data_IF_343715230661
#
_entry.id   IF_343715230661
#
_cell.length_a   1.000
_cell.length_b   1.000
_cell.length_c   1.000
_cell.angle_alpha   90.00
_cell.angle_beta   90.00
_cell.angle_gamma   90.00
#
_symmetry.space_group_name_H-M   'P 1'
#
loop_
_entity.id
_entity.type
_entity.pdbx_description
1 polymer ?
#
# COMPACT_ATOMS: atom_id res chain seq x y z
N UNK A 1 6.35 21.09 5.92
CA UNK A 1 5.04 21.33 5.04
C UNK A 1 4.94 20.26 4.57
N UNK A 2 4.27 19.43 4.20
CA UNK A 2 3.53 18.30 3.20
C UNK A 2 3.67 19.50 1.35
N UNK A 3 4.35 18.34 0.82
CA UNK A 3 4.17 18.79 -0.99
C UNK A 3 4.41 17.46 -1.95
N UNK A 4 3.06 17.19 -2.42
CA UNK A 4 3.52 16.06 -3.75
C UNK A 4 4.69 16.10 -4.27
N UNK A 5 5.05 17.68 -4.89
CA UNK A 5 6.68 17.02 -5.00
C UNK A 5 7.50 16.81 -5.02
N UNK A 6 7.67 16.56 -3.61
CA UNK A 6 8.22 15.47 -2.60
C UNK A 6 8.44 14.72 -2.43
N UNK A 7 7.15 13.42 -2.69
CA UNK A 7 6.25 12.18 -2.19
C UNK A 7 8.04 11.52 -3.23
N UNK A 8 8.03 11.55 -4.46
CA UNK A 8 8.96 10.79 -5.07
C UNK A 8 10.36 10.97 -4.90
N UNK A 9 10.87 11.92 -3.93
CA UNK A 9 12.32 12.22 -3.39
C UNK A 9 12.27 11.35 -2.55
N UNK A 10 10.70 11.35 -1.37
CA UNK A 10 11.38 10.72 0.05
C UNK A 10 11.01 9.20 -0.33
N UNK A 11 10.11 8.99 -1.36
CA UNK A 11 9.54 7.63 -1.65
C UNK A 11 10.91 6.74 -2.38
N UNK A 12 12.17 7.75 -2.59
CA UNK A 12 13.24 7.07 -2.88
C UNK A 12 14.55 6.83 -1.75
N UNK A 13 14.38 8.09 -0.83
CA UNK A 13 15.54 8.27 0.43
C UNK A 13 15.12 7.42 1.44
N UNK A 14 13.92 7.14 1.44
CA UNK A 14 13.39 5.95 2.78
C UNK A 14 12.53 4.68 2.19
N UNK A 15 13.19 4.52 1.35
CA UNK A 15 12.81 3.10 0.43
C UNK A 15 13.52 1.57 1.43
N UNK A 16 12.90 0.80 1.58
CA UNK A 16 12.95 -0.11 2.71
C UNK A 16 12.71 -1.69 1.49
N UNK A 17 14.12 -2.05 1.91
CA UNK A 17 14.51 -3.58 1.51
C UNK A 17 15.64 -4.38 2.10
N UNK A 18 15.21 -5.91 1.74
CA UNK A 18 15.94 -6.79 2.25
C UNK A 18 16.98 -7.50 1.26
N UNK A 19 17.33 -7.02 0.03
CA UNK A 19 17.89 -7.88 -0.88
C UNK A 19 17.12 -8.74 -2.05
N UNK A 20 15.88 -9.39 -1.68
CA UNK A 20 14.95 -9.86 -2.09
C UNK A 20 13.46 -9.43 -2.65
N UNK A 21 13.23 -8.07 -1.64
CA UNK A 21 12.22 -7.32 -1.80
C UNK A 21 13.14 -5.79 -2.01
N UNK A 22 11.89 -4.89 -2.69
CA UNK A 22 12.13 -3.51 -2.51
C UNK A 22 11.01 -2.87 -2.33
N UNK A 23 10.87 -1.93 -1.63
CA UNK A 23 9.72 -1.27 -1.05
C UNK A 23 9.75 0.11 -0.88
N UNK A 24 9.43 1.31 -2.42
CA UNK A 24 8.87 2.44 -2.31
C UNK A 24 8.47 3.14 -0.86
N UNK A 25 9.01 3.95 -0.40
CA UNK A 25 8.79 4.97 1.25
C UNK A 25 7.01 5.75 0.24
N UNK A 26 6.15 5.27 -0.39
CA UNK A 26 5.16 5.40 -0.54
C UNK A 26 3.96 5.85 0.60
N UNK A 27 3.42 6.77 0.64
CA UNK A 27 2.41 7.10 1.30
C UNK A 27 1.39 6.12 1.41
N UNK A 28 0.49 5.36 2.63
CA UNK A 28 -0.61 4.72 2.34
C UNK A 28 -1.60 5.46 1.20
N UNK A 29 -1.74 6.64 1.52
CA UNK A 29 -3.12 7.12 0.72
C UNK A 29 -2.43 7.66 -0.51
N UNK A 30 -3.07 7.90 -1.62
CA UNK A 30 -3.01 8.20 -2.95
C UNK A 30 -2.77 9.28 -3.14
N UNK A 31 -1.82 10.05 -4.38
CA UNK A 31 -1.75 11.15 -4.29
C UNK A 31 -1.64 11.13 -6.02
N UNK A 32 -1.83 11.97 -6.56
CA UNK A 32 -1.61 12.09 -8.29
C UNK A 32 -0.30 11.97 -8.96
N UNK A 33 0.45 12.31 -8.00
CA UNK A 33 2.11 12.53 -8.47
C UNK A 33 2.84 11.22 -7.83
N UNK A 34 2.75 11.24 -6.64
CA UNK A 34 2.91 9.78 -6.62
C UNK A 34 3.04 8.05 -6.93
N UNK A 35 4.42 7.60 -6.85
CA UNK A 35 4.74 6.18 -7.58
C UNK A 35 4.79 5.34 -6.93
N UNK A 36 4.33 4.31 -6.49
CA UNK A 36 4.30 3.32 -5.89
C UNK A 36 5.14 2.61 -6.30
N UNK A 37 6.00 1.75 -5.93
CA UNK A 37 6.94 0.25 -6.46
C UNK A 37 7.13 -0.47 -5.66
N UNK A 38 7.09 -1.98 -5.68
CA UNK A 38 7.43 -3.16 -5.00
C UNK A 38 7.78 -3.44 -6.36
N UNK A 39 9.09 -4.29 -5.60
CA UNK A 39 10.46 -5.04 -6.58
C UNK A 39 10.81 -6.59 -6.03
N UNK A 40 10.82 -6.93 -6.71
CA UNK A 40 11.23 -8.33 -6.50
C UNK A 40 12.49 -9.03 -7.14
N UNK A 41 14.29 -9.25 -6.44
CA UNK A 41 14.99 -9.55 -7.01
C UNK A 41 15.64 -10.30 -8.21
N UNK A 42 15.70 -10.60 -9.21
CA UNK A 42 15.88 -10.96 -9.64
C UNK A 42 14.05 -11.37 -11.54
N UNK A 43 13.49 -10.52 -10.90
CA UNK A 43 12.19 -10.52 -11.76
C UNK A 43 11.99 -9.35 -12.73
N UNK A 44 13.01 -9.89 -13.83
CA UNK A 44 13.01 -8.91 -14.82
C UNK A 44 12.11 -8.94 -16.10
N UNK A 45 11.54 -8.32 -16.99
CA UNK A 45 10.70 -8.64 -18.04
C UNK A 45 10.83 -7.42 -18.88
N UNK A 46 10.79 -7.48 -20.05
CA UNK A 46 10.76 -6.77 -21.43
C UNK A 46 9.22 -7.10 -22.38
N UNK A 47 8.95 -5.47 -21.73
CA UNK A 47 7.42 -5.41 -22.39
C UNK A 47 7.48 -5.03 -24.00
N UNK A 48 7.86 -5.89 -24.42
CA UNK A 48 7.66 -6.01 -26.21
C UNK A 48 9.30 -5.63 -26.98
N UNK A 49 9.36 -6.05 -27.89
CA UNK A 49 10.97 -6.39 -28.81
C UNK A 49 11.71 -5.28 -28.91
N UNK A 50 11.64 -4.06 -28.52
CA UNK A 50 12.25 -2.35 -28.68
C UNK A 50 12.29 -2.05 -27.25
N UNK A 51 11.66 -2.72 -26.47
CA UNK A 51 11.94 -2.12 -24.82
C UNK A 51 13.35 -2.59 -24.35
N UNK A 52 13.61 -1.79 -22.99
CA UNK A 52 14.59 -2.61 -22.49
C UNK A 52 13.94 -3.85 -21.80
N UNK A 53 15.05 -4.60 -21.33
CA UNK A 53 14.85 -5.71 -19.86
C UNK A 53 14.79 -5.00 -18.50
N UNK A 54 14.12 -4.64 -18.36
CA UNK A 54 13.87 -3.75 -16.69
C UNK A 54 13.20 -4.76 -15.39
N UNK A 55 13.00 -4.15 -14.37
CA UNK A 55 12.76 -4.56 -12.87
C UNK A 55 11.17 -4.44 -13.32
N UNK A 56 10.50 -5.44 -13.07
CA UNK A 56 9.17 -5.39 -13.01
C UNK A 56 8.65 -4.48 -11.41
N UNK A 57 7.60 -3.80 -12.00
CA UNK A 57 6.55 -2.81 -10.85
C UNK A 57 5.70 -4.45 -10.45
N UNK A 58 5.77 -4.96 -9.45
CA UNK A 58 4.96 -5.12 -8.66
C UNK A 58 3.93 -4.54 -8.35
N UNK A 59 2.43 -5.69 -8.20
CA UNK A 59 1.54 -5.22 -7.47
C UNK A 59 1.50 -4.44 -6.67
N UNK A 60 0.78 -3.53 -6.05
CA UNK A 60 0.91 -2.57 -4.77
C UNK A 60 0.37 -2.98 -3.69
N UNK A 61 0.75 -3.08 -2.17
CA UNK A 61 0.10 -3.67 -1.73
C UNK A 61 0.09 -2.66 -0.31
N UNK A 62 0.70 -1.20 -0.32
CA UNK A 62 0.45 -0.57 0.47
C UNK A 62 -0.78 0.48 0.57
N UNK A 63 -1.46 0.77 -0.69
CA UNK A 63 -2.36 1.51 -1.01
C UNK A 63 -3.38 1.39 0.14
N UNK A 64 -4.05 2.57 0.38
CA UNK A 64 -5.02 2.23 0.94
C UNK A 64 -6.23 3.01 0.77
N UNK A 65 -7.47 3.04 1.03
CA UNK A 65 -8.29 4.64 0.94
C UNK A 65 -8.94 4.58 2.28
N UNK A 66 -8.67 5.77 3.18
CA UNK A 66 -8.85 5.34 4.10
C UNK A 66 -10.23 6.74 4.31
N UNK A 67 -11.33 6.30 4.88
CA UNK A 67 -12.15 7.46 5.10
C UNK A 67 -12.20 7.66 6.39
N UNK A 68 -12.92 8.92 7.01
CA UNK A 68 -13.43 9.44 8.56
C UNK A 68 -14.44 10.06 8.66
N UNK A 69 -15.71 9.50 8.98
CA UNK A 69 -16.98 9.78 8.87
C UNK A 69 -17.78 10.32 7.42
N UNK A 70 -16.89 9.59 6.39
CA UNK A 70 -17.34 9.96 4.92
C UNK A 70 -16.21 10.72 4.31
N UNK A 71 -15.33 11.55 5.16
CA UNK A 71 -14.10 12.12 4.35
C UNK A 71 -12.99 11.21 3.47
N UNK A 72 -12.49 11.40 2.94
CA UNK A 72 -11.48 10.63 2.55
C UNK A 72 -10.00 11.67 3.45
N UNK A 73 -9.38 10.77 4.22
CA UNK A 73 -8.36 11.04 4.62
C UNK A 73 -6.70 11.64 3.38
N UNK A 74 -6.50 12.72 3.21
CA UNK A 74 -5.34 12.99 2.23
C UNK A 74 -4.48 14.35 3.46
N UNK A 75 -3.39 14.18 3.05
CA UNK A 75 -2.60 15.38 3.58
C UNK A 75 -2.97 16.51 3.02
N UNK A 76 -3.09 17.91 3.61
CA UNK A 76 -3.20 19.66 3.11
C UNK A 76 -1.95 20.06 4.18
N UNK A 77 -2.24 20.61 4.98
CA UNK A 77 -1.74 21.65 6.07
C UNK A 77 -1.82 20.79 7.57
N UNK A 78 -2.38 19.89 7.63
CA UNK A 78 -1.77 19.09 8.86
C UNK A 78 -0.40 18.70 9.21
N UNK A 79 -0.40 18.48 10.96
CA UNK A 79 1.09 18.63 11.26
C UNK A 79 1.30 16.87 10.86
N UNK A 80 2.14 16.54 10.57
CA UNK A 80 2.45 14.97 10.22
C UNK A 80 3.98 15.03 10.27
N UNK A 81 4.35 13.62 10.70
CA UNK A 81 6.01 13.35 10.60
C UNK A 81 6.09 11.74 10.40
N UNK A 82 7.09 11.99 9.67
CA UNK A 82 7.61 10.36 9.06
C UNK A 82 8.95 10.56 9.20
N UNK A 83 9.52 9.07 9.47
CA UNK A 83 10.69 8.59 10.00
C UNK A 83 11.42 7.06 9.38
N UNK A 84 12.18 7.32 9.05
CA UNK A 84 12.72 5.54 8.17
C UNK A 84 13.67 5.36 9.83
N UNK A 85 13.52 4.71 10.66
CA UNK A 85 14.62 3.76 11.66
C UNK A 85 15.74 3.18 11.33
N UNK A 86 16.59 3.67 11.19
CA UNK A 86 17.34 2.98 10.29
C UNK A 86 18.19 1.73 11.37
N UNK A 87 17.57 1.89 12.67
CA UNK A 87 18.45 0.17 13.43
C UNK A 87 17.55 -1.13 13.16
N UNK A 88 16.41 -0.46 13.11
CA UNK A 88 15.28 -1.29 12.74
C UNK A 88 14.69 -2.04 11.34
N UNK A 89 14.93 -1.16 10.15
CA UNK A 89 14.56 -0.86 9.23
C UNK A 89 12.82 0.09 8.65
N UNK A 90 12.32 -0.14 9.95
CA UNK A 90 10.60 0.80 10.04
C UNK A 90 10.71 2.03 9.43
N UNK A 91 9.88 2.23 8.76
CA UNK A 91 9.15 3.65 8.39
C UNK A 91 7.76 3.57 8.80
N UNK A 92 7.74 4.89 9.88
CA UNK A 92 6.92 5.19 10.61
C UNK A 92 6.48 6.61 9.87
N UNK A 93 5.09 6.85 10.56
CA UNK A 93 4.14 7.76 9.76
C UNK A 93 3.32 8.47 11.03
N UNK A 94 2.85 9.31 11.34
CA UNK A 94 1.90 10.37 12.10
C UNK A 94 1.37 11.38 12.02
N UNK A 95 0.18 11.62 12.02
CA UNK A 95 -0.72 12.24 11.22
C UNK A 95 -1.67 12.81 12.11
N UNK A 96 -1.91 14.31 12.52
CA UNK A 96 -2.98 14.90 13.41
C UNK A 96 -3.80 15.29 12.14
N UNK A 97 -4.72 14.60 11.70
CA UNK A 97 -5.98 15.04 10.63
C UNK A 97 -7.17 15.48 11.25
N UNK A 98 -7.72 16.44 11.04
CA UNK A 98 -9.40 17.01 10.97
C UNK A 98 -10.05 16.68 10.12
N UNK A 99 -11.54 16.41 9.92
CA UNK A 99 -12.54 16.31 9.16
C UNK A 99 -12.90 18.11 9.03
N UNK A 100 -13.26 18.33 8.16
CA UNK A 100 -13.99 19.90 7.52
C UNK A 100 -15.27 20.28 8.73
N UNK A 101 -15.89 19.03 9.49
CA UNK A 101 -16.49 20.01 10.77
C UNK A 101 -15.29 20.06 11.90
N UNK A 102 -14.03 19.91 11.91
CA UNK A 102 -13.17 20.37 12.89
C UNK A 102 -12.62 19.04 13.74
N UNK A 103 -13.27 17.63 13.58
CA UNK A 103 -13.39 16.62 14.55
C UNK A 103 -11.64 15.97 14.30
N UNK A 104 -10.84 15.77 15.06
CA UNK A 104 -9.62 15.20 15.43
C UNK A 104 -9.54 14.19 15.38
N UNK A 105 -8.36 13.74 14.24
CA UNK A 105 -8.03 11.67 14.72
C UNK A 105 -6.45 11.83 14.39
N UNK A 106 -6.01 10.78 15.35
CA UNK A 106 -4.39 10.69 14.64
C UNK A 106 -4.62 9.74 14.06
N UNK A 107 -3.83 9.55 13.08
CA UNK A 107 -3.24 8.06 12.09
C UNK A 107 -1.92 8.02 11.86
N UNK A 108 -1.47 7.05 12.36
CA UNK A 108 -0.41 6.56 12.89
C UNK A 108 -0.15 5.22 12.11
N UNK A 109 0.95 5.14 10.84
CA UNK A 109 1.63 4.20 9.99
C UNK A 109 2.92 3.66 10.59
N UNK A 110 3.12 2.02 10.68
CA UNK A 110 4.32 1.89 10.89
C UNK A 110 5.03 0.63 9.73
N UNK A 111 5.82 0.15 9.34
CA UNK A 111 5.85 -0.67 8.15
C UNK A 111 7.59 -0.93 8.20
N UNK A 112 7.72 -2.50 7.87
CA UNK A 112 8.64 -2.84 7.43
C UNK A 112 8.54 -3.97 6.49
N UNK A 113 10.05 -4.07 5.56
CA UNK A 113 10.08 -5.53 4.90
C UNK A 113 10.92 -6.52 5.36
N UNK A 114 10.75 -7.70 5.79
CA UNK A 114 11.44 -8.18 6.55
C UNK A 114 12.86 -8.83 6.44
N UNK A 115 13.76 -8.69 7.02
CA UNK A 115 14.96 -9.54 6.87
C UNK A 115 15.22 -11.01 7.52
N UNK A 116 14.18 -11.71 7.91
CA UNK A 116 14.26 -12.61 8.40
C UNK A 116 13.10 -13.34 7.56
N UNK A 117 12.23 -12.99 7.42
CA UNK A 117 10.81 -13.29 6.42
C UNK A 117 11.06 -12.92 4.90
N UNK A 118 12.30 -13.23 3.78
CA UNK A 118 12.50 -12.44 3.09
C UNK A 118 11.31 -12.00 1.99
N UNK A 119 10.25 -12.87 2.07
CA UNK A 119 8.81 -12.28 1.18
C UNK A 119 8.15 -11.78 1.76
N UNK A 120 7.85 -11.41 3.60
CA UNK A 120 6.90 -10.39 3.84
C UNK A 120 7.18 -8.87 3.87
N UNK A 121 6.03 -8.39 3.72
CA UNK A 121 5.78 -7.04 4.26
C UNK A 121 4.86 -7.20 5.08
N UNK A 122 5.20 -6.44 6.30
CA UNK A 122 4.41 -5.74 7.61
C UNK A 122 3.35 -4.22 7.42
N UNK A 123 2.84 -4.40 7.56
CA UNK A 123 2.41 -2.67 7.90
C UNK A 123 1.31 -2.77 8.79
N UNK A 124 0.91 -1.88 9.94
CA UNK A 124 0.18 -1.89 11.00
C UNK A 124 -0.36 0.14 10.73
N UNK A 125 -1.72 0.05 11.01
CA UNK A 125 -2.45 1.76 10.80
C UNK A 125 -3.41 1.38 11.90
N UNK A 126 -3.15 2.63 12.67
CA UNK A 126 -4.09 2.86 14.04
C UNK A 126 -4.10 4.45 14.06
N UNK A 127 -5.78 4.41 13.88
CA UNK A 127 -6.64 5.39 13.94
C UNK A 127 -7.34 5.63 15.20
N UNK A 128 -6.75 6.81 15.58
CA UNK A 128 -7.16 6.99 17.65
C UNK A 128 -7.82 8.52 17.29
N UNK A 129 -9.49 8.38 17.70
CA UNK A 129 -10.28 9.19 17.89
C UNK A 129 -9.53 10.84 18.62
N UNK A 130 -9.80 11.56 18.41
CA UNK A 130 -9.05 12.80 19.60
C UNK A 130 -10.41 13.14 20.52
N UNK A 131 -11.19 14.03 19.43
CA UNK A 131 -12.23 14.69 20.30
C UNK A 131 -13.98 13.99 20.06
N UNK A 132 -13.79 13.26 18.78
CA UNK A 132 -15.34 12.89 18.42
C UNK A 132 -15.29 11.20 18.18
N UNK A 133 -16.22 10.57 18.00
CA UNK A 133 -16.46 9.32 17.84
C UNK A 133 -16.38 9.38 15.79
N UNK A 134 -15.63 7.99 15.34
CA UNK A 134 -14.95 7.84 14.26
C UNK A 134 -15.95 7.12 13.46
N UNK A 135 -16.53 6.73 12.44
CA UNK A 135 -16.85 6.28 11.63
C UNK A 135 -16.23 5.76 10.80
N UNK A 136 -15.24 4.48 10.98
CA UNK A 136 -13.67 4.59 9.19
C UNK A 136 -14.47 3.29 8.36
N UNK A 137 -13.93 3.36 7.42
CA UNK A 137 -13.87 3.35 5.89
C UNK A 137 -12.72 2.81 5.60
N UNK A 138 -11.75 1.54 5.70
CA UNK A 138 -10.49 1.24 4.95
C UNK A 138 -10.89 0.34 3.73
N UNK A 139 -10.12 0.50 2.82
CA UNK A 139 -10.10 -0.41 1.37
C UNK A 139 -8.69 -0.37 1.38
N UNK A 140 -8.27 -1.48 1.38
CA UNK A 140 -6.81 -2.05 0.90
C UNK A 140 -6.41 -3.29 0.05
N UNK A 141 -5.32 -3.67 0.00
CA UNK A 141 -5.29 -5.01 -0.79
C UNK A 141 -4.55 -5.34 -1.75
N UNK A 142 -4.47 -5.58 -3.09
CA UNK A 142 -3.15 -5.81 -4.04
C UNK A 142 -4.25 -5.28 -5.24
N UNK A 143 -3.40 -4.14 -5.69
CA UNK A 143 -3.32 -3.50 -7.22
C UNK A 143 -2.70 -3.51 -8.01
N UNK A 144 -2.56 -4.51 -9.08
CA UNK A 144 -2.33 -4.90 -10.33
C UNK A 144 -2.26 -4.12 -10.97
N UNK A 145 -2.79 -2.81 -10.94
CA UNK A 145 -2.61 -1.56 -12.10
C UNK A 145 -1.01 -1.14 -12.25
N UNK A 146 -0.06 -1.55 -11.77
CA UNK A 146 0.90 -0.89 -11.69
C UNK A 146 1.90 -1.26 -13.44
N UNK A 147 2.39 -0.12 -13.42
CA UNK A 147 3.46 -0.07 -14.63
C UNK A 147 4.60 0.29 -14.37
N UNK A 148 5.54 0.24 -15.19
CA UNK A 148 6.86 0.48 -15.38
C UNK A 148 6.22 1.53 -16.85
N UNK A 149 7.14 2.81 -16.17
CA UNK A 149 6.90 3.96 -17.43
C UNK A 149 5.09 3.97 -18.81
N UNK A 150 4.32 3.09 -18.09
CA UNK A 150 3.03 3.42 -18.54
C UNK A 150 2.98 1.92 -19.28
N UNK A 151 3.80 1.02 -19.09
CA UNK A 151 3.66 -0.61 -19.81
C UNK A 151 3.44 -1.58 -19.03
N UNK A 152 2.67 -2.69 -19.10
CA UNK A 152 2.12 -3.51 -17.83
C UNK A 152 3.28 -4.49 -18.36
N UNK A 153 3.65 -5.31 -17.35
CA UNK A 153 4.47 -7.08 -17.59
C UNK A 153 4.10 -7.28 -17.18
N UNK A 154 2.97 -7.86 -16.68
CA UNK A 154 2.56 -8.42 -15.34
C UNK A 154 0.76 -9.00 -16.33
N UNK A 155 0.47 -10.19 -16.73
CA UNK A 155 -0.93 -10.87 -16.56
C UNK A 155 -1.28 -11.30 -15.63
N UNK A 156 -2.80 -11.26 -15.36
CA UNK A 156 -3.04 -11.93 -14.14
C UNK A 156 -3.41 -13.04 -14.45
N UNK A 157 -3.17 -13.88 -14.14
CA UNK A 157 -3.81 -15.37 -14.16
C UNK A 157 -4.70 -15.79 -13.06
N UNK A 158 -4.99 -15.27 -12.01
CA UNK A 158 -5.90 -16.16 -11.17
C UNK A 158 -5.84 -14.77 -9.33
N UNK A 159 -7.06 -14.32 -9.55
CA UNK A 159 -7.31 -13.92 -8.12
C UNK A 159 -8.29 -14.37 -7.45
N UNK A 160 -8.41 -14.50 -6.03
CA UNK A 160 -9.10 -15.30 -5.38
C UNK A 160 -8.84 -14.94 -4.15
N UNK A 161 -10.08 -14.97 -3.49
CA UNK A 161 -9.92 -14.65 -1.72
C UNK A 161 -9.93 -16.42 -0.99
N UNK A 162 -9.16 -16.37 0.16
CA UNK A 162 -9.43 -17.81 0.45
C UNK A 162 -9.92 -17.57 1.97
N UNK A 163 -10.86 -18.07 2.73
CA UNK A 163 -11.41 -18.57 3.70
C UNK A 163 -11.53 -17.08 4.31
N UNK A 164 -12.13 -16.09 3.20
CA UNK A 164 -12.69 -14.81 3.44
C UNK A 164 -11.70 -13.88 4.59
N UNK A 165 -10.30 -14.19 4.64
CA UNK A 165 -9.46 -13.45 5.12
C UNK A 165 -8.09 -13.51 4.33
N UNK A 166 -7.93 -14.17 3.32
CA UNK A 166 -6.75 -14.41 2.60
C UNK A 166 -6.83 -14.17 1.04
N UNK A 167 -6.37 -12.94 0.86
CA UNK A 167 -6.40 -12.44 -0.66
C UNK A 167 -4.87 -12.63 -1.12
N UNK A 168 -5.22 -13.41 -2.31
CA UNK A 168 -4.26 -13.66 -3.26
C UNK A 168 -3.99 -13.04 -4.91
N UNK A 169 -3.57 -13.02 -5.46
CA UNK A 169 -3.44 -12.97 -6.97
C UNK A 169 -2.02 -13.46 -7.14
N UNK A 170 -2.08 -14.04 -8.74
CA UNK A 170 -1.14 -14.81 -9.12
C UNK A 170 -1.24 -13.94 -10.65
N UNK A 171 0.38 -13.94 -10.93
CA UNK A 171 0.61 -12.86 -11.94
C UNK A 171 1.73 -13.84 -13.00
N UNK A 172 1.78 -13.78 -14.03
CA UNK A 172 2.84 -13.96 -15.16
C UNK A 172 3.31 -13.33 -16.08
N UNK A 173 4.97 -13.04 -16.10
CA UNK A 173 5.63 -12.05 -17.36
C UNK A 173 5.05 -12.15 -18.60
N UNK A 174 4.32 -11.31 -19.05
CA UNK A 174 3.66 -11.11 -20.17
C UNK A 174 4.31 -12.13 -21.27
N UNK A 175 5.87 -12.77 -21.67
CA UNK A 175 6.28 -13.71 -22.08
C UNK A 175 6.57 -15.29 -21.58
N UNK A 176 5.97 -15.00 -20.44
CA UNK A 176 5.34 -16.42 -19.73
C UNK A 176 6.11 -17.07 -18.98
N UNK A 177 7.26 -16.67 -19.14
CA UNK A 177 8.67 -17.41 -18.35
C UNK A 177 9.26 -17.26 -16.76
N UNK A 178 8.30 -16.43 -15.84
CA UNK A 178 8.08 -15.87 -14.83
C UNK A 178 7.09 -15.84 -13.86
N UNK A 179 6.43 -17.02 -12.96
CA UNK A 179 5.53 -16.28 -12.49
C UNK A 179 5.63 -15.78 -11.48
N UNK A 180 4.88 -14.97 -10.58
CA UNK A 180 4.67 -14.32 -9.05
C UNK A 180 3.40 -14.37 -8.14
N UNK A 181 3.28 -14.60 -7.12
CA UNK A 181 1.87 -14.99 -6.08
C UNK A 181 2.24 -13.74 -5.09
N UNK A 182 1.35 -13.20 -5.04
CA UNK A 182 1.44 -11.51 -3.99
C UNK A 182 0.04 -12.34 -3.03
N UNK A 183 0.00 -12.56 -1.71
CA UNK A 183 -0.66 -12.50 -0.67
C UNK A 183 -1.62 -12.10 0.38
N UNK A 184 -2.35 -10.77 0.29
CA UNK A 184 -2.38 -10.15 1.61
C UNK A 184 -3.48 -10.59 2.36
N UNK A 185 -3.64 -10.62 3.65
CA UNK A 185 -4.44 -10.09 4.93
C UNK A 185 -4.48 -9.00 5.01
N UNK A 186 -5.50 -8.05 5.72
CA UNK A 186 -5.75 -7.58 6.56
C UNK A 186 -6.75 -7.65 7.75
N UNK A 187 -5.83 -7.60 8.75
CA UNK A 187 -6.93 -7.86 10.48
C UNK A 187 -7.05 -6.65 10.54
N UNK A 188 -8.32 -6.22 11.20
CA UNK A 188 -8.69 -5.63 11.81
C UNK A 188 -8.97 -5.76 13.05
N UNK A 189 -9.10 -5.05 14.37
CA UNK A 189 -8.97 -5.47 15.56
C UNK A 189 -10.87 -4.88 16.11
N UNK A 190 -11.44 -5.80 16.86
CA UNK A 190 -12.94 -4.66 16.73
C UNK A 190 -13.96 -5.59 16.55
N UNK A 191 -15.67 -4.85 16.18
CA UNK A 191 -16.47 -5.36 16.09
C UNK A 191 -16.25 -4.99 14.31
N UNK A 192 -16.14 -5.71 13.30
CA UNK A 192 -16.00 -4.75 12.26
C UNK A 192 -17.04 -5.59 11.05
N UNK A 193 -17.33 -4.72 9.73
CA UNK A 193 -17.97 -5.30 9.10
C UNK A 193 -16.79 -5.32 7.78
N UNK A 194 -16.66 -6.59 7.19
CA UNK A 194 -15.53 -6.72 5.91
C UNK A 194 -16.57 -7.04 4.65
N UNK A 195 -15.93 -6.93 3.51
CA UNK A 195 -16.37 -6.98 2.13
C UNK A 195 -15.31 -7.14 1.47
N UNK A 196 -15.22 -8.08 0.21
CA UNK A 196 -14.36 -7.66 -0.71
C UNK A 196 -14.58 -7.85 -2.24
N UNK A 197 -13.68 -7.06 -2.83
CA UNK A 197 -13.98 -7.00 -4.33
C UNK A 197 -12.85 -7.09 -5.20
N UNK A 198 -12.90 -7.54 -6.32
CA UNK A 198 -12.15 -7.80 -7.50
C UNK A 198 -12.59 -7.39 -8.74
N UNK A 199 -12.10 -6.02 -8.98
CA UNK A 199 -12.40 -5.02 -10.05
C UNK A 199 -11.15 -4.35 -10.79
N UNK A 200 -11.37 -4.27 -12.34
CA UNK A 200 -10.19 -3.47 -12.57
C UNK A 200 -9.05 -3.72 -12.30
N UNK A 201 -8.24 -5.28 -12.19
CA UNK A 201 -7.11 -5.67 -11.80
C UNK A 201 -6.86 -5.14 -10.37
N UNK A 202 -7.85 -4.56 -9.33
CA UNK A 202 -7.88 -5.02 -8.03
C UNK A 202 -8.88 -5.93 -7.08
N UNK A 203 -7.62 -6.37 -6.10
CA UNK A 203 -8.26 -7.24 -4.95
C UNK A 203 -8.17 -6.55 -3.86
N UNK A 204 -9.25 -5.89 -3.52
CA UNK A 204 -9.90 -5.07 -2.24
C UNK A 204 -10.43 -5.97 -1.46
N UNK A 205 -9.83 -5.92 0.28
CA UNK A 205 -10.79 -5.67 1.07
C UNK A 205 -11.63 -4.45 1.58
N UNK A 206 -12.35 -3.90 2.01
CA UNK A 206 -12.88 -3.41 2.81
C UNK A 206 -13.90 -3.49 3.89
N UNK A 207 -12.96 -2.67 5.10
CA UNK A 207 -13.50 -2.81 6.10
C UNK A 207 -14.20 -1.56 6.90
N UNK A 208 -15.40 -1.53 7.72
CA UNK A 208 -15.88 -0.55 8.39
C UNK A 208 -15.74 -0.96 9.66
N UNK A 209 -15.69 0.23 10.66
CA UNK A 209 -15.42 0.01 12.28
C UNK A 209 -16.10 1.67 12.58
N UNK A 210 -17.16 1.16 13.57
CA UNK A 210 -17.24 2.57 14.43
C UNK A 210 -16.42 2.93 15.93
N UNK A 211 -16.05 3.64 16.24
CA UNK A 211 -15.09 3.66 17.31
C UNK A 211 -15.35 4.93 17.77
N UNK A 212 -15.00 4.54 19.65
CA UNK A 212 -15.81 5.11 20.40
C UNK A 212 -15.07 5.95 21.55
#
# INVERSE_FOLDING_TARGET
HFSQHTLNKYASLMAQGNGYLGLRASHEEDYTRQTRGMYLAGLYHRAGKGEINELVNLPDVVGMEIAINGEVFSLSHEAWQRELDFASGELRRNVVWRTSNGSGYTIASRRFVSADQLPLIALEITITPLDADASVLISTGIDATQTNHGRQHLDETQVRVFGQHLMQGSYTTQDGRSDVAISCCCKVSGDVQQCYTAKERRLLQHTSAQLH
#
